data_IF_772304194825
#
_entry.id   IF_772304194825
#
_cell.length_a   1.000
_cell.length_b   1.000
_cell.length_c   1.000
_cell.angle_alpha   90.00
_cell.angle_beta   90.00
_cell.angle_gamma   90.00
#
_symmetry.space_group_name_H-M   'P 1'
#
loop_
_entity.id
_entity.type
_entity.pdbx_description
1 polymer ?
#
# COMPACT_ATOMS: atom_id res chain seq x y z
N UNK A 1 46.08 -33.96 -38.80
CA UNK A 1 45.55 -32.91 -39.51
C UNK A 1 44.92 -31.66 -39.33
N UNK A 2 44.60 -30.72 -39.86
CA UNK A 2 44.85 -29.45 -39.59
C UNK A 2 43.48 -28.75 -39.42
N UNK A 3 43.37 -27.93 -37.91
CA UNK A 3 42.41 -27.84 -37.50
C UNK A 3 41.65 -26.62 -38.10
N UNK A 4 40.41 -26.31 -39.34
CA UNK A 4 40.18 -25.31 -40.16
C UNK A 4 38.27 -25.79 -39.90
N UNK A 5 38.05 -24.75 -38.82
CA UNK A 5 36.58 -24.87 -39.13
C UNK A 5 36.22 -24.17 -37.87
N UNK A 6 37.08 -23.07 -37.34
CA UNK A 6 36.19 -22.24 -36.51
C UNK A 6 36.34 -20.40 -36.80
N UNK A 7 36.58 -20.25 -38.08
CA UNK A 7 36.95 -18.66 -38.24
C UNK A 7 35.56 -18.63 -38.88
N UNK A 8 34.63 -19.13 -39.51
CA UNK A 8 33.63 -18.83 -39.71
C UNK A 8 32.49 -18.37 -39.21
N UNK A 9 32.46 -19.37 -37.95
CA UNK A 9 31.14 -19.52 -36.77
C UNK A 9 31.12 -18.24 -35.98
N UNK A 10 32.88 -17.73 -35.57
CA UNK A 10 32.54 -16.93 -34.63
C UNK A 10 32.58 -15.22 -35.21
N UNK A 11 32.84 -14.72 -36.45
CA UNK A 11 32.00 -13.60 -37.45
C UNK A 11 30.67 -13.57 -37.29
N UNK A 12 30.36 -14.36 -37.92
CA UNK A 12 28.52 -15.14 -37.79
C UNK A 12 28.11 -14.72 -36.07
N UNK A 13 28.38 -15.30 -34.94
CA UNK A 13 28.21 -14.79 -33.66
C UNK A 13 28.26 -13.47 -33.78
N UNK A 14 29.48 -13.34 -33.93
CA UNK A 14 29.61 -11.55 -33.38
C UNK A 14 28.75 -10.81 -34.32
N UNK A 15 27.96 -11.00 -35.47
CA UNK A 15 26.93 -10.27 -36.36
C UNK A 15 25.96 -10.10 -35.84
N UNK A 16 25.44 -11.46 -34.87
CA UNK A 16 24.16 -11.39 -34.27
C UNK A 16 24.03 -11.01 -33.22
N UNK A 17 25.22 -11.32 -32.17
CA UNK A 17 25.38 -10.34 -31.06
C UNK A 17 25.41 -9.14 -31.11
N UNK A 18 25.68 -8.47 -32.35
CA UNK A 18 25.68 -6.72 -32.28
C UNK A 18 24.68 -6.58 -32.97
N UNK A 19 23.32 -7.40 -33.75
CA UNK A 19 22.22 -7.17 -34.09
C UNK A 19 21.23 -6.93 -33.11
N UNK A 20 21.26 -7.93 -31.81
CA UNK A 20 21.00 -8.01 -30.41
C UNK A 20 20.55 -6.84 -29.55
N UNK A 21 21.66 -6.41 -29.35
CA UNK A 21 22.22 -4.76 -29.28
C UNK A 21 20.99 -3.80 -29.30
N UNK A 22 20.85 -3.35 -30.64
CA UNK A 22 19.79 -2.42 -30.68
C UNK A 22 18.41 -2.92 -30.02
N UNK A 23 18.29 -3.80 -30.40
CA UNK A 23 16.76 -4.55 -29.80
C UNK A 23 16.29 -4.50 -27.92
N UNK A 24 17.26 -4.57 -27.80
CA UNK A 24 17.33 -4.62 -26.36
C UNK A 24 17.62 -3.32 -25.97
N UNK A 25 18.04 -2.29 -26.65
CA UNK A 25 18.14 -0.68 -26.34
C UNK A 25 16.67 -0.03 -26.58
N UNK A 26 16.04 -0.47 -27.62
CA UNK A 26 15.01 0.01 -28.40
C UNK A 26 14.04 -0.74 -26.91
N UNK A 27 13.76 -1.42 -26.85
CA UNK A 27 12.95 -2.53 -25.94
C UNK A 27 12.85 -1.76 -24.44
N UNK A 28 14.22 -1.26 -23.86
CA UNK A 28 14.43 -0.62 -22.76
C UNK A 28 13.56 0.50 -22.76
N UNK A 29 13.69 1.32 -24.04
CA UNK A 29 13.36 2.90 -23.93
C UNK A 29 11.76 2.71 -24.63
N UNK A 30 11.09 2.06 -25.28
CA UNK A 30 9.50 1.66 -25.25
C UNK A 30 9.05 0.97 -24.17
N UNK A 31 10.01 0.12 -23.33
CA UNK A 31 9.38 0.05 -21.84
C UNK A 31 9.17 1.26 -21.24
N UNK A 32 8.10 2.29 -21.30
CA UNK A 32 7.79 3.54 -20.32
C UNK A 32 8.31 2.87 -19.02
N UNK A 33 9.08 3.80 -18.16
CA UNK A 33 9.51 4.14 -16.65
C UNK A 33 8.12 3.46 -16.25
N UNK A 34 8.58 2.18 -15.16
CA UNK A 34 7.50 1.78 -14.41
C UNK A 34 6.50 2.71 -13.56
N UNK A 35 5.20 2.94 -14.19
CA UNK A 35 4.08 3.77 -13.35
C UNK A 35 3.95 3.21 -12.13
N UNK A 36 4.92 3.93 -11.25
CA UNK A 36 4.64 4.51 -10.14
C UNK A 36 3.25 4.81 -9.87
N UNK A 37 2.43 3.79 -9.39
CA UNK A 37 0.89 4.34 -9.54
C UNK A 37 0.78 5.05 -8.30
N UNK A 38 0.62 6.40 -8.56
CA UNK A 38 0.39 7.65 -7.69
C UNK A 38 -0.80 7.81 -7.36
N UNK A 39 -1.88 7.58 -8.53
CA UNK A 39 -2.81 7.58 -8.51
C UNK A 39 -4.07 6.41 -7.59
N UNK A 40 -4.61 7.20 -6.34
CA UNK A 40 -5.04 6.18 -5.66
C UNK A 40 -6.51 5.35 -6.86
N UNK A 41 -6.38 4.46 -6.91
CA UNK A 41 -7.54 3.63 -7.74
C UNK A 41 -8.17 3.37 -6.77
N UNK A 42 -9.52 3.65 -6.86
CA UNK A 42 -10.88 2.98 -6.77
C UNK A 42 -10.64 1.30 -7.24
N UNK A 43 -10.98 0.78 -6.20
CA UNK A 43 -11.25 -0.87 -6.64
C UNK A 43 -10.81 -1.55 -8.15
N UNK A 44 -9.35 -1.53 -7.71
CA UNK A 44 -8.51 -2.56 -8.72
C UNK A 44 -9.81 -3.89 -9.23
N UNK A 45 -9.74 -4.02 -10.29
CA UNK A 45 -10.65 -5.19 -10.89
C UNK A 45 -12.59 -4.92 -10.14
N UNK A 46 -12.72 -4.20 -9.47
CA UNK A 46 -14.17 -4.05 -9.16
C UNK A 46 -14.56 -4.27 -7.65
N UNK A 47 -13.61 -4.98 -6.66
CA UNK A 47 -13.62 -4.97 -5.19
C UNK A 47 -12.91 -4.36 -4.69
N UNK A 48 -14.27 -3.37 -4.22
CA UNK A 48 -13.89 -2.78 -2.95
C UNK A 48 -12.77 -3.14 -1.85
N UNK A 49 -12.05 -2.19 -1.68
CA UNK A 49 -10.80 -2.53 -0.58
C UNK A 49 -11.25 -2.98 1.09
N UNK A 50 -10.54 -4.44 1.29
CA UNK A 50 -11.47 -4.14 2.81
C UNK A 50 -9.89 -4.18 3.45
N UNK A 51 -10.30 -3.82 4.50
CA UNK A 51 -9.21 -3.80 5.90
C UNK A 51 -9.34 -4.75 6.62
N UNK A 52 -8.45 -5.49 7.15
CA UNK A 52 -8.18 -6.76 8.19
C UNK A 52 -8.99 -6.26 9.76
N UNK A 53 -8.36 -4.98 9.65
CA UNK A 53 -9.01 -4.25 11.12
C UNK A 53 -8.76 -2.71 11.48
N UNK A 54 -9.09 -2.58 12.50
CA UNK A 54 -9.48 -1.42 12.53
C UNK A 54 -8.57 -0.69 14.08
N UNK A 55 -8.70 0.12 14.44
CA UNK A 55 -8.54 0.97 15.72
C UNK A 55 -8.98 1.80 16.11
N UNK A 56 -9.75 2.04 17.16
CA UNK A 56 -10.48 3.27 17.61
C UNK A 56 -9.83 4.06 18.15
N UNK A 57 -10.03 5.52 17.82
CA UNK A 57 -8.51 6.06 18.69
C UNK A 57 -9.42 6.55 20.26
N UNK A 58 -8.75 6.90 21.33
CA UNK A 58 -9.02 6.73 23.03
C UNK A 58 -8.74 8.68 23.22
N UNK A 59 -9.34 9.51 23.17
CA UNK A 59 -8.71 11.00 23.81
C UNK A 59 -9.08 10.96 25.08
N UNK A 60 -8.05 12.10 25.85
CA UNK A 60 -8.73 12.75 26.44
C UNK A 60 -8.84 14.39 26.49
N UNK A 61 -10.08 14.46 26.65
CA UNK A 61 -10.41 16.17 25.91
C UNK A 61 -10.25 15.98 24.56
N UNK A 62 -9.00 16.81 24.13
CA UNK A 62 -8.78 17.59 22.94
C UNK A 62 -7.60 16.11 22.49
N UNK A 63 -7.03 15.37 23.02
CA UNK A 63 -5.47 14.75 23.43
C UNK A 63 -6.07 13.30 22.84
N UNK A 64 -5.30 13.13 21.60
CA UNK A 64 -5.35 11.19 21.28
C UNK A 64 -4.24 10.96 22.23
N UNK A 65 -5.04 9.79 22.79
CA UNK A 65 -4.08 8.81 23.67
C UNK A 65 -3.42 7.85 22.53
N UNK A 66 -1.98 8.17 22.60
CA UNK A 66 -1.11 6.92 21.75
C UNK A 66 -1.66 5.06 22.28
N UNK A 67 -1.65 4.42 21.23
CA UNK A 67 -1.48 3.02 21.37
C UNK A 67 -0.81 2.15 21.61
N UNK A 68 0.51 3.05 21.13
CA UNK A 68 1.90 2.44 21.80
C UNK A 68 2.82 2.79 22.18
N UNK A 69 2.43 3.69 23.49
CA UNK A 69 2.99 3.40 24.47
C UNK A 69 2.53 4.45 25.51
N UNK A 70 2.71 4.29 27.04
CA UNK A 70 1.90 5.04 28.06
C UNK A 70 1.30 5.96 28.03
N UNK A 71 0.48 6.30 28.29
CA UNK A 71 -0.30 7.88 28.34
C UNK A 71 -0.40 8.48 29.95
N UNK A 72 0.57 9.87 30.67
CA UNK A 72 0.37 10.20 31.32
C UNK A 72 -1.05 10.52 31.64
N UNK A 73 -1.58 10.02 32.69
CA UNK A 73 -3.02 10.16 33.42
C UNK A 73 -2.99 10.96 34.77
N UNK A 74 -3.16 12.08 34.84
CA UNK A 74 -3.51 12.74 36.27
C UNK A 74 -4.10 11.85 37.06
N UNK A 75 -4.11 11.70 38.01
CA UNK A 75 -4.67 10.95 39.12
C UNK A 75 -6.36 11.63 39.62
N UNK A 76 -6.54 12.78 39.20
CA UNK A 76 -8.26 13.36 39.26
C UNK A 76 -8.48 13.51 38.27
N UNK A 77 -8.17 12.57 36.86
CA UNK A 77 -8.87 12.13 35.96
C UNK A 77 -9.96 11.81 35.99
N UNK A 78 -11.23 11.87 35.14
CA UNK A 78 -12.04 11.28 35.54
C UNK A 78 -13.09 10.75 34.05
N UNK A 79 -13.78 9.22 34.24
CA UNK A 79 -14.49 8.87 32.97
C UNK A 79 -14.72 9.83 32.09
N UNK A 80 -15.49 10.64 32.38
CA UNK A 80 -15.97 11.69 31.79
C UNK A 80 -15.23 12.41 30.45
N UNK A 81 -14.11 12.76 31.02
CA UNK A 81 -13.16 13.28 30.47
C UNK A 81 -12.28 12.47 29.50
N UNK A 82 -12.72 10.75 29.03
CA UNK A 82 -12.04 10.39 27.90
C UNK A 82 -13.23 10.20 26.85
N UNK A 83 -12.98 10.08 26.01
CA UNK A 83 -13.87 9.88 24.84
C UNK A 83 -13.64 9.31 23.68
N UNK A 84 -14.21 8.74 22.80
CA UNK A 84 -13.79 7.94 20.92
C UNK A 84 -14.62 8.78 20.09
N UNK A 85 -14.01 7.76 18.81
CA UNK A 85 -15.08 8.26 17.60
C UNK A 85 -14.96 7.22 16.79
N UNK A 86 -16.06 6.86 16.50
CA UNK A 86 -16.57 6.03 15.40
C UNK A 86 -16.49 6.75 13.39
N UNK A 87 -16.36 7.96 13.46
CA UNK A 87 -16.34 8.36 12.48
C UNK A 87 -15.31 7.72 11.39
N UNK A 88 -15.39 7.74 10.04
CA UNK A 88 -14.21 6.63 9.56
C UNK A 88 -12.97 8.16 9.18
N UNK A 89 -13.23 9.14 9.52
CA UNK A 89 -11.93 10.06 9.36
C UNK A 89 -11.14 9.62 10.86
N UNK A 90 -11.38 9.45 11.80
CA UNK A 90 -10.83 9.13 13.05
C UNK A 90 -10.15 7.71 13.22
N UNK A 91 -10.55 7.21 12.16
CA UNK A 91 -10.33 5.63 12.61
C UNK A 91 -8.48 5.30 11.70
N UNK A 92 -7.95 4.43 12.34
CA UNK A 92 -6.63 4.16 12.08
C UNK A 92 -6.87 2.47 11.20
N UNK A 93 -6.65 2.24 10.07
CA UNK A 93 -6.91 0.86 9.71
C UNK A 93 -5.64 0.37 9.84
N UNK A 94 -5.45 -1.05 10.08
CA UNK A 94 -4.58 -2.04 10.10
C UNK A 94 -4.74 -2.64 8.72
N UNK A 95 -3.65 -2.68 8.23
CA UNK A 95 -3.54 -2.81 6.64
C UNK A 95 -4.05 -1.95 5.62
N UNK A 96 -3.39 -0.80 5.33
CA UNK A 96 -4.51 0.41 5.13
C UNK A 96 -4.18 0.17 3.32
N UNK A 97 -3.59 -0.83 2.85
CA UNK A 97 -3.73 -1.10 1.32
C UNK A 97 -4.86 -2.49 1.39
N UNK A 98 -5.38 -2.89 0.31
CA UNK A 98 -5.84 -4.43 0.50
C UNK A 98 -4.47 -5.58 -0.52
N UNK A 99 -5.10 -6.31 -0.77
CA UNK A 99 -3.97 -7.45 -1.30
C UNK A 99 -3.45 -7.30 -2.38
N UNK A 100 -4.46 -6.45 -3.21
CA UNK A 100 -3.70 -5.61 -4.42
C UNK A 100 -3.02 -4.17 -4.13
N UNK A 101 -2.90 -3.77 -3.25
CA UNK A 101 -2.09 -2.50 -3.14
C UNK A 101 -3.19 -0.90 -3.25
N UNK A 102 -4.56 -1.45 -3.25
CA UNK A 102 -5.43 -0.28 -2.93
C UNK A 102 -5.70 0.50 -1.67
N UNK A 103 -5.35 1.84 -1.91
CA UNK A 103 -5.36 2.18 -0.72
C UNK A 103 -6.46 2.88 -0.03
N UNK A 104 -7.28 3.23 1.20
CA UNK A 104 -8.42 3.40 1.20
C UNK A 104 -9.06 4.58 1.28
N UNK A 105 -8.35 5.37 0.43
CA UNK A 105 -8.36 7.02 0.96
C UNK A 105 -9.45 7.62 0.27
N UNK A 106 -10.57 6.97 -0.93
CA UNK A 106 -11.66 7.42 -1.62
C UNK A 106 -13.01 7.37 -0.41
N UNK A 107 -13.35 8.41 0.10
CA UNK A 107 -14.46 8.13 0.91
C UNK A 107 -16.00 7.48 0.69
N UNK A 108 -16.69 7.56 1.33
CA UNK A 108 -16.75 7.04 2.73
C UNK A 108 -15.82 5.72 3.35
N UNK A 109 -15.19 5.30 4.17
CA UNK A 109 -15.10 3.89 5.17
C UNK A 109 -16.30 3.82 5.47
N UNK A 110 -16.50 2.38 4.93
CA UNK A 110 -18.17 1.96 5.33
C UNK A 110 -17.89 0.41 6.51
N UNK A 111 -18.52 0.51 7.58
CA UNK A 111 -18.60 -0.93 7.79
C UNK A 111 -18.65 -2.21 7.16
N UNK A 112 -19.01 -2.96 6.70
CA UNK A 112 -19.09 -4.43 6.16
C UNK A 112 -20.37 -4.67 6.21
N UNK A 113 -21.25 -4.85 6.55
CA UNK A 113 -22.15 -4.44 7.16
C UNK A 113 -23.25 -3.17 7.23
N UNK A 114 -22.53 -2.18 7.07
CA UNK A 114 -23.37 -0.80 6.88
C UNK A 114 -23.39 -0.57 8.41
N UNK A 115 -23.14 -0.99 9.33
CA UNK A 115 -23.43 -0.83 10.73
C UNK A 115 -21.98 -0.54 11.63
N UNK A 116 -21.82 0.49 12.23
CA UNK A 116 -20.64 0.31 12.87
C UNK A 116 -20.94 -0.26 14.33
N UNK A 117 -20.01 -0.79 15.27
CA UNK A 117 -19.77 -1.20 16.08
C UNK A 117 -20.29 -0.42 17.15
N UNK A 118 -21.09 -0.71 18.62
CA UNK A 118 -21.19 0.56 19.88
C UNK A 118 -20.32 0.13 20.39
N UNK A 119 -19.07 1.62 20.33
CA UNK A 119 -18.23 1.21 21.03
C UNK A 119 -18.07 2.09 22.28
N UNK A 120 -18.69 2.13 23.84
CA UNK A 120 -18.27 2.89 24.83
C UNK A 120 -17.08 2.55 25.66
N UNK A 121 -16.57 3.62 26.57
CA UNK A 121 -15.75 3.67 27.90
C UNK A 121 -16.30 2.98 28.99
N UNK A 122 -16.36 2.24 29.44
CA UNK A 122 -16.65 1.47 30.67
C UNK A 122 -16.03 1.97 32.02
#
# INVERSE_FOLDING_TARGET
>A
MKSKKCVGFLPWLLLCALSLTPFFAQAVRSSGAWQELTEQTAAINGTPPQADSVTIPVYQGSVQLRSDAANPVDYSAKPSQFSTSDAGSALTLTNPHDTEGDIFAVPPLVWQAERAPTVTLV
#
